data_IF_634904089152
#
_entry.id   IF_634904089152
#
_cell.length_a   1.000
_cell.length_b   1.000
_cell.length_c   1.000
_cell.angle_alpha   90.00
_cell.angle_beta   90.00
_cell.angle_gamma   90.00
#
_symmetry.space_group_name_H-M   'P 1'
#
loop_
_entity.id
_entity.type
_entity.pdbx_description
1 polymer ?
#
# COMPACT_ATOMS: atom_id res chain seq x y z
N UNK A 1 -18.74 -11.26 -11.25
CA UNK A 1 -17.62 -10.57 -11.15
C UNK A 1 -17.35 -9.12 -11.55
N UNK A 2 -17.14 -8.21 -10.99
CA UNK A 2 -17.16 -6.83 -11.31
C UNK A 2 -15.84 -6.55 -12.53
N UNK A 3 -16.38 -5.49 -13.18
CA UNK A 3 -15.54 -5.24 -14.54
C UNK A 3 -14.35 -4.79 -13.93
N UNK A 4 -13.13 -4.89 -14.84
CA UNK A 4 -11.62 -4.67 -14.90
C UNK A 4 -11.95 -3.28 -14.23
N UNK A 5 -12.44 -2.22 -14.55
CA UNK A 5 -12.71 -0.61 -14.51
C UNK A 5 -13.41 -0.50 -12.70
N UNK A 6 -14.33 -0.98 -12.35
CA UNK A 6 -14.47 -1.44 -11.14
C UNK A 6 -13.49 -1.65 -10.19
N UNK A 7 -13.10 -3.03 -10.74
CA UNK A 7 -11.76 -3.15 -9.57
C UNK A 7 -10.47 -2.25 -9.83
N UNK A 8 -9.86 -2.01 -10.93
CA UNK A 8 -9.53 -0.66 -10.90
C UNK A 8 -9.57 0.41 -10.05
N UNK A 9 -11.24 1.11 -10.28
CA UNK A 9 -11.53 1.75 -8.94
C UNK A 9 -11.58 1.69 -7.52
N UNK A 10 -11.69 0.32 -7.56
CA UNK A 10 -12.21 -0.19 -5.88
C UNK A 10 -10.20 -0.22 -5.34
N UNK A 11 -9.46 -0.56 -5.68
CA UNK A 11 -7.94 -0.17 -5.41
C UNK A 11 -7.52 1.03 -5.54
N UNK A 12 -8.22 1.99 -6.24
CA UNK A 12 -7.49 3.46 -6.69
C UNK A 12 -6.95 4.16 -4.92
N UNK A 13 -7.73 4.30 -4.13
CA UNK A 13 -7.15 5.13 -2.76
C UNK A 13 -6.01 4.57 -2.59
N UNK A 14 -5.40 3.25 -2.26
CA UNK A 14 -4.29 3.09 -1.65
C UNK A 14 -3.11 3.45 -2.87
N UNK A 15 -3.38 3.22 -4.57
CA UNK A 15 -2.78 3.64 -5.30
C UNK A 15 -2.22 4.68 -5.27
N UNK A 16 -3.47 5.67 -4.95
CA UNK A 16 -3.05 6.80 -5.00
C UNK A 16 -2.22 7.56 -3.51
N UNK A 17 -2.74 6.73 -2.58
CA UNK A 17 -1.74 7.15 -1.29
C UNK A 17 -0.28 6.45 -1.75
N UNK A 18 -0.15 5.06 -2.08
CA UNK A 18 1.33 4.99 -2.28
C UNK A 18 2.14 5.72 -3.27
N UNK A 19 1.67 6.20 -4.03
CA UNK A 19 2.20 7.36 -5.16
C UNK A 19 2.71 8.76 -4.47
N UNK A 20 1.67 8.91 -3.35
CA UNK A 20 1.66 10.52 -3.37
C UNK A 20 2.66 10.19 -1.46
N UNK A 21 2.81 8.85 -1.09
CA UNK A 21 3.63 8.44 -0.08
C UNK A 21 4.95 8.47 -0.41
N UNK A 22 5.15 7.96 -1.46
CA UNK A 22 6.49 8.17 -2.06
C UNK A 22 7.08 9.34 -2.69
N UNK A 23 6.55 10.27 -2.78
CA UNK A 23 7.19 11.50 -3.40
C UNK A 23 6.47 12.18 -1.69
N UNK A 24 6.16 12.21 -0.86
CA UNK A 24 6.04 12.46 1.04
C UNK A 24 7.06 11.95 1.51
N UNK A 25 7.78 10.59 1.48
CA UNK A 25 9.16 10.18 2.17
C UNK A 25 10.35 10.93 1.61
N UNK A 26 10.21 11.74 0.13
CA UNK A 26 11.64 12.03 -0.06
C UNK A 26 11.48 13.64 -0.25
N UNK A 27 9.93 14.08 0.19
CA UNK A 27 9.90 15.90 0.07
C UNK A 27 10.99 15.76 1.74
N UNK A 28 11.38 16.90 1.82
CA UNK A 28 12.14 17.55 3.31
C UNK A 28 11.24 18.05 4.56
N UNK A 29 10.08 17.38 4.03
CA UNK A 29 8.96 18.01 5.29
C UNK A 29 8.90 16.90 5.87
N UNK A 30 8.55 17.16 6.97
CA UNK A 30 8.38 16.35 8.75
C UNK A 30 9.66 15.35 8.84
N UNK A 31 11.31 15.62 8.20
CA UNK A 31 12.45 14.35 8.10
C UNK A 31 12.10 14.20 9.88
N UNK A 32 11.68 14.89 10.53
CA UNK A 32 11.93 14.24 12.02
C UNK A 32 11.48 12.74 12.63
N UNK A 33 10.33 12.65 11.60
CA UNK A 33 9.61 10.92 11.33
C UNK A 33 10.41 10.22 10.37
N UNK A 34 11.48 10.42 9.87
CA UNK A 34 12.84 9.42 9.15
C UNK A 34 13.34 8.39 10.19
N UNK A 35 13.09 8.69 11.16
CA UNK A 35 13.89 7.00 12.35
C UNK A 35 13.28 6.16 11.90
N UNK A 36 13.77 5.30 11.60
CA UNK A 36 13.44 3.66 11.78
C UNK A 36 12.42 2.94 12.80
N UNK A 37 11.64 2.72 12.32
CA UNK A 37 10.49 1.90 13.43
C UNK A 37 10.99 1.01 14.47
N UNK A 38 11.65 -0.06 13.70
CA UNK A 38 13.07 -0.41 14.80
C UNK A 38 14.02 0.29 15.67
N UNK A 39 13.95 1.47 15.67
CA UNK A 39 15.43 2.54 16.26
C UNK A 39 16.75 1.62 16.20
N UNK A 40 16.87 0.97 15.18
CA UNK A 40 18.42 0.52 14.73
C UNK A 40 18.67 -0.96 15.67
N UNK A 41 17.34 -1.49 16.02
CA UNK A 41 17.30 -2.98 17.22
C UNK A 41 17.60 -3.67 16.55
N UNK A 42 19.09 -4.48 16.47
CA UNK A 42 18.94 -6.21 16.58
C UNK A 42 19.04 -7.18 16.88
N UNK A 43 18.42 -7.97 16.77
CA UNK A 43 18.16 -9.63 16.96
C UNK A 43 18.88 -10.47 17.86
N UNK A 44 18.63 -11.62 18.22
CA UNK A 44 19.99 -12.42 18.75
C UNK A 44 21.15 -13.03 17.77
N UNK A 45 20.28 -13.03 16.47
CA UNK A 45 21.53 -13.68 14.96
C UNK A 45 21.96 -12.15 15.04
N UNK A 46 22.19 -10.70 15.22
CA UNK A 46 22.89 -9.77 14.80
C UNK A 46 22.24 -9.19 13.61
N UNK A 47 21.02 -9.37 13.22
CA UNK A 47 20.43 -8.69 12.14
C UNK A 47 19.08 -7.67 12.50
N UNK A 48 19.02 -6.60 11.72
CA UNK A 48 17.91 -5.56 12.15
C UNK A 48 16.05 -6.25 12.39
N UNK A 49 15.84 -5.82 13.18
CA UNK A 49 14.25 -5.97 13.13
C UNK A 49 13.49 -6.09 11.80
N UNK A 50 13.45 -4.76 11.44
CA UNK A 50 13.30 -4.68 10.52
C UNK A 50 13.90 -3.87 9.30
N UNK A 51 14.84 -3.27 9.65
CA UNK A 51 15.76 -2.30 8.66
C UNK A 51 15.47 -0.78 8.26
N UNK A 52 16.15 -0.24 7.67
CA UNK A 52 16.01 1.23 8.10
C UNK A 52 15.05 2.17 6.71
N UNK A 53 14.95 1.06 6.17
CA UNK A 53 14.02 1.39 5.10
C UNK A 53 12.31 1.36 5.90
N UNK A 54 11.84 1.09 7.02
CA UNK A 54 10.70 0.95 6.99
C UNK A 54 10.27 2.72 8.60
N UNK A 55 10.28 3.26 8.04
CA UNK A 55 10.12 4.73 8.58
C UNK A 55 8.76 4.87 9.44
N UNK A 56 8.76 6.11 10.56
CA UNK A 56 7.68 6.67 10.90
C UNK A 56 6.30 7.35 9.57
N UNK A 57 7.49 7.94 9.14
CA UNK A 57 7.31 9.09 8.05
C UNK A 57 6.18 8.33 6.30
N UNK A 58 7.32 7.14 6.37
CA UNK A 58 6.65 5.98 5.42
C UNK A 58 4.81 5.57 6.35
N UNK A 59 5.34 5.24 7.74
CA UNK A 59 3.68 4.58 7.98
C UNK A 59 2.73 5.57 8.18
N UNK A 60 2.93 6.93 8.64
CA UNK A 60 1.88 7.82 8.66
C UNK A 60 1.42 8.32 7.57
N UNK A 61 2.43 8.53 6.68
CA UNK A 61 2.33 8.96 5.28
C UNK A 61 1.34 7.80 4.40
N UNK A 62 1.69 7.07 4.64
CA UNK A 62 0.98 5.42 4.02
C UNK A 62 -0.79 5.98 4.38
N UNK A 63 -1.40 5.87 6.34
CA UNK A 63 -2.45 6.03 6.44
C UNK A 63 -2.92 7.36 5.98
N UNK A 64 -2.42 8.74 6.19
CA UNK A 64 -3.15 9.94 5.78
C UNK A 64 -3.32 9.80 4.68
N UNK A 65 -2.44 9.87 3.11
CA UNK A 65 -2.36 10.13 2.22
C UNK A 65 -3.31 8.75 1.11
N UNK A 66 -3.56 8.06 2.26
CA UNK A 66 -4.61 6.73 1.71
C UNK A 66 -6.23 7.09 2.62
N UNK A 67 -6.46 7.95 3.76
CA UNK A 67 -7.15 8.61 4.37
C UNK A 67 -7.70 9.48 3.24
N UNK A 68 -6.73 10.31 3.11
CA UNK A 68 -7.21 11.95 2.07
C UNK A 68 -7.87 11.39 0.65
N UNK A 69 -7.62 10.27 0.16
CA UNK A 69 -7.55 9.49 -1.09
C UNK A 69 -8.88 8.95 -1.12
N UNK A 70 -9.01 8.01 -0.14
CA UNK A 70 -10.39 8.22 0.00
C UNK A 70 -11.78 8.64 0.46
N UNK A 71 -11.21 9.64 0.86
CA UNK A 71 -12.24 10.70 1.55
C UNK A 71 -12.45 11.78 -0.07
N UNK A 72 -11.04 11.75 -0.76
CA UNK A 72 -11.25 12.48 -1.97
C UNK A 72 -12.71 11.37 -3.31
N UNK A 73 -12.45 10.15 -3.26
CA UNK A 73 -13.45 9.41 -3.87
C UNK A 73 -14.68 9.48 -3.32
N UNK A 74 -15.37 9.24 -2.18
CA UNK A 74 -16.50 9.73 -1.17
C UNK A 74 -16.31 11.13 -1.90
N UNK A 75 -16.12 12.20 -2.00
CA UNK A 75 -16.58 13.29 -2.94
C UNK A 75 -16.90 13.50 -3.99
N UNK A 76 -16.10 12.52 -4.64
CA UNK A 76 -16.09 12.70 -6.00
C UNK A 76 -17.91 11.50 -6.68
N UNK A 77 -17.95 10.45 -5.71
CA UNK A 77 -19.40 9.91 -5.54
C UNK A 77 -20.37 10.67 -5.29
N UNK A 78 -20.63 11.25 -4.62
CA UNK A 78 -21.48 12.09 -3.99
C UNK A 78 -21.78 13.31 -4.75
N UNK A 79 -20.83 13.82 -5.86
CA UNK A 79 -21.12 14.89 -6.63
C UNK A 79 -21.55 14.25 -7.97
N UNK A 80 -20.70 13.13 -8.46
CA UNK A 80 -20.95 12.66 -9.82
C UNK A 80 -21.41 11.26 -9.91
N UNK A 81 -22.74 11.11 -10.78
CA UNK A 81 -23.26 9.60 -10.85
C UNK A 81 -21.94 8.65 -11.30
N UNK A 82 -20.99 9.30 -12.47
CA UNK A 82 -20.49 7.80 -12.99
C UNK A 82 -19.22 7.75 -12.08
N UNK A 83 -18.93 8.44 -11.28
CA UNK A 83 -17.88 7.86 -10.25
C UNK A 83 -18.84 6.92 -8.99
N UNK A 84 -19.67 7.10 -8.56
CA UNK A 84 -20.93 6.61 -7.82
C UNK A 84 -20.98 4.82 -8.40
N UNK A 85 -21.18 5.13 -9.81
CA UNK A 85 -21.77 3.89 -10.35
C UNK A 85 -20.31 3.02 -11.19
N UNK A 86 -19.16 3.45 -11.04
CA UNK A 86 -18.07 2.68 -10.93
C UNK A 86 -17.62 2.49 -10.31
N UNK A 87 -18.31 2.82 -8.84
CA UNK A 87 -17.43 2.80 -7.15
C UNK A 87 -18.04 0.71 -6.97
N UNK A 88 -17.43 0.29 -6.53
CA UNK A 88 -18.07 -0.52 -5.75
C UNK A 88 -18.28 -0.42 -4.15
N UNK A 89 -17.60 0.45 -3.67
CA UNK A 89 -17.54 1.03 -2.47
C UNK A 89 -19.06 2.26 -2.39
N UNK A 90 -20.29 1.39 -1.21
CA UNK A 90 -21.12 1.96 -1.07
C UNK A 90 -20.97 3.64 -0.99
N UNK A 91 -20.02 4.43 -1.02
CA UNK A 91 -19.18 5.95 -1.30
C UNK A 91 -21.12 7.28 -0.66
N UNK A 92 -22.06 6.81 -1.35
CA UNK A 92 -23.57 7.55 -0.54
C UNK A 92 -23.89 7.21 0.47
N UNK A 93 -24.00 6.28 1.02
CA UNK A 93 -24.18 5.24 2.14
C UNK A 93 -23.36 5.82 3.34
N UNK A 94 -21.87 5.97 3.18
CA UNK A 94 -21.21 6.60 4.29
C UNK A 94 -21.28 7.60 4.48
N UNK A 95 -20.61 7.76 5.60
CA UNK A 95 -21.10 9.00 6.81
C UNK A 95 -20.25 10.16 6.06
N UNK A 96 -20.02 11.18 5.59
CA UNK A 96 -19.32 12.15 4.80
C UNK A 96 -19.29 13.45 5.81
N UNK A 97 -17.91 13.41 6.28
CA UNK A 97 -16.19 12.52 5.96
C UNK A 97 -16.02 12.02 7.19
N UNK A 98 -16.41 11.03 7.83
CA UNK A 98 -15.63 10.41 8.53
C UNK A 98 -15.45 8.99 7.77
N UNK A 99 -16.79 8.57 7.64
CA UNK A 99 -16.37 6.73 7.21
C UNK A 99 -15.07 7.01 6.10
N UNK A 100 -14.75 7.82 4.92
CA UNK A 100 -14.18 7.54 3.63
C UNK A 100 -12.21 8.16 4.62
N UNK A 101 -12.39 9.20 5.40
CA UNK A 101 -11.25 9.20 6.24
C UNK A 101 -11.10 8.01 7.29
N UNK A 102 -11.72 7.61 8.08
CA UNK A 102 -11.55 6.21 8.57
C UNK A 102 -11.56 4.77 8.10
N UNK A 103 -11.75 4.50 6.94
CA UNK A 103 -11.57 3.57 6.23
C UNK A 103 -10.56 3.81 5.18
N UNK A 104 -10.09 5.12 5.14
CA UNK A 104 -8.48 5.13 4.00
C UNK A 104 -7.89 4.99 5.38
N UNK A 105 -8.11 5.31 6.42
CA UNK A 105 -6.62 5.04 7.43
C UNK A 105 -6.46 3.96 8.02
N UNK A 106 -7.68 2.75 7.68
CA UNK A 106 -7.98 1.51 8.30
C UNK A 106 -6.73 0.96 7.27
N UNK A 107 -7.09 1.12 5.65
CA UNK A 107 -6.60 0.41 4.68
C UNK A 107 -4.71 0.94 4.32
N UNK A 108 -4.90 1.72 4.69
CA UNK A 108 -3.52 2.71 4.82
C UNK A 108 -2.62 2.00 5.91
N UNK A 109 -3.55 1.77 7.09
CA UNK A 109 -2.33 0.79 8.32
C UNK A 109 -2.43 -0.57 7.78
N UNK A 110 -3.61 -1.45 7.20
CA UNK A 110 -3.13 -2.66 6.87
C UNK A 110 -2.07 -2.88 5.38
N UNK A 111 -1.92 -1.86 4.59
CA UNK A 111 -1.06 -2.15 3.56
C UNK A 111 0.76 -2.02 4.48
N UNK A 112 0.58 -1.24 5.37
CA UNK A 112 2.05 -0.34 6.09
C UNK A 112 2.29 -2.12 6.66
N UNK A 113 0.92 -2.67 7.57
CA UNK A 113 1.72 -4.02 8.64
C UNK A 113 1.83 -5.05 7.84
N UNK A 114 1.01 -5.08 6.15
CA UNK A 114 1.15 -6.63 5.69
C UNK A 114 2.99 -6.26 5.48
N UNK A 115 3.87 -5.41 5.20
CA UNK A 115 5.07 -5.66 4.39
C UNK A 115 5.83 -5.77 6.07
N UNK A 116 5.52 -5.38 7.22
CA UNK A 116 6.00 -6.13 7.99
C UNK A 116 6.76 -6.86 8.26
N UNK A 117 6.03 -8.12 7.77
CA UNK A 117 6.52 -9.81 8.33
C UNK A 117 7.75 -9.99 6.97
N UNK A 118 7.26 -9.46 5.85
CA UNK A 118 8.01 -9.82 4.80
C UNK A 118 9.46 -9.11 5.23
N UNK A 119 9.53 -8.20 5.57
CA UNK A 119 11.04 -7.19 5.91
C UNK A 119 11.39 -7.74 6.90
N UNK A 120 11.01 -8.67 7.98
CA UNK A 120 11.42 -9.34 9.13
C UNK A 120 11.90 -10.41 8.12
N UNK A 121 11.17 -11.36 7.96
CA UNK A 121 12.10 -12.53 6.76
C UNK A 121 12.88 -11.79 5.92
N UNK A 122 12.75 -11.32 5.26
CA UNK A 122 14.03 -10.84 4.21
C UNK A 122 15.43 -10.24 5.27
N UNK A 123 15.10 -9.78 6.65
CA UNK A 123 16.58 -9.58 7.39
C UNK A 123 17.15 -11.03 8.00
N UNK A 124 16.22 -12.05 8.16
CA UNK A 124 15.91 -13.39 8.92
C UNK A 124 17.15 -13.87 7.70
N UNK A 125 17.23 -13.87 6.20
CA UNK A 125 17.79 -14.64 5.38
C UNK A 125 18.68 -13.38 4.35
N UNK A 126 19.14 -12.83 4.83
CA UNK A 126 20.48 -11.98 4.59
C UNK A 126 20.05 -11.09 3.38
N UNK A 127 18.85 -10.67 3.30
CA UNK A 127 18.31 -9.71 2.04
C UNK A 127 18.95 -8.45 2.57
N UNK A 128 19.40 -7.36 2.31
CA UNK A 128 19.57 -6.28 2.53
C UNK A 128 18.71 -4.86 2.36
N UNK A 129 18.13 -3.91 3.22
CA UNK A 129 17.49 -3.41 2.81
C UNK A 129 17.51 -2.30 1.73
N UNK A 130 16.38 -2.41 1.05
CA UNK A 130 16.81 -1.57 -0.49
C UNK A 130 17.26 -2.48 -1.69
N UNK A 131 17.68 -3.62 -1.32
CA UNK A 131 18.49 -4.48 -2.51
C UNK A 131 17.80 -5.34 -3.07
N UNK A 132 17.74 -6.30 -3.99
CA UNK A 132 16.82 -7.04 -4.23
C UNK A 132 18.12 -7.86 -4.16
N UNK A 133 17.90 -9.16 -4.12
CA UNK A 133 19.07 -10.52 -3.82
C UNK A 133 18.93 -10.99 -5.77
N UNK A 134 20.00 -11.27 -5.70
CA UNK A 134 19.65 -12.22 -7.66
C UNK A 134 19.38 -13.73 -7.16
N UNK A 135 18.99 -14.09 -8.82
CA UNK A 135 18.45 -15.41 -8.64
C UNK A 135 17.33 -15.47 -8.73
N UNK A 136 16.89 -16.84 -8.18
CA UNK A 136 15.59 -17.61 -7.70
C UNK A 136 15.21 -16.85 -6.60
N UNK A 137 15.66 -16.72 -5.91
CA UNK A 137 14.94 -16.14 -4.43
C UNK A 137 14.67 -14.54 -4.61
N UNK A 138 15.75 -13.98 -5.60
CA UNK A 138 15.51 -12.50 -5.77
C UNK A 138 13.80 -12.54 -6.45
N UNK A 139 13.73 -13.49 -7.52
CA UNK A 139 12.65 -13.03 -8.09
C UNK A 139 11.38 -13.30 -7.40
N UNK A 140 11.34 -14.69 -6.45
CA UNK A 140 10.03 -14.90 -5.63
C UNK A 140 10.15 -13.37 -4.83
N UNK A 141 11.23 -13.15 -3.97
CA UNK A 141 10.92 -11.63 -3.07
C UNK A 141 10.63 -10.68 -4.26
N UNK A 142 10.86 -10.19 -5.45
CA UNK A 142 10.34 -9.35 -6.06
C UNK A 142 8.69 -10.07 -5.66
N UNK A 143 8.17 -10.31 -6.20
CA UNK A 143 6.43 -10.90 -5.80
C UNK A 143 5.94 -10.96 -4.63
N UNK A 144 6.54 -11.10 -3.51
CA UNK A 144 6.45 -11.75 -2.62
C UNK A 144 6.44 -9.58 -1.75
N UNK A 145 6.89 -8.80 -2.09
CA UNK A 145 7.16 -7.50 -1.92
C UNK A 145 5.95 -6.78 -2.89
N UNK A 146 5.24 -7.46 -3.93
CA UNK A 146 4.20 -6.84 -4.37
C UNK A 146 2.56 -6.78 -3.59
N UNK A 147 3.07 -8.53 -3.48
CA UNK A 147 1.95 -9.24 -3.29
C UNK A 147 1.24 -8.55 -1.46
N UNK A 148 2.49 -8.78 -1.08
CA UNK A 148 2.13 -8.50 0.81
C UNK A 148 1.01 -7.43 1.13
N UNK A 149 1.38 -5.87 0.64
CA UNK A 149 0.49 -5.08 0.79
C UNK A 149 -0.79 -5.76 0.47
N UNK A 150 -1.31 -5.73 -0.90
CA UNK A 150 -1.77 -6.23 -1.61
C UNK A 150 -2.81 -7.44 -0.48
N UNK A 151 -2.32 -8.22 -0.02
CA UNK A 151 -2.79 -9.49 0.97
C UNK A 151 -3.67 -9.03 2.46
N UNK A 152 -2.59 -7.73 2.69
CA UNK A 152 -3.19 -6.95 3.94
C UNK A 152 -4.42 -5.96 3.57
N UNK A 153 -3.89 -5.21 2.63
CA UNK A 153 -5.73 -4.34 1.84
C UNK A 153 -6.56 -5.42 1.64
N UNK A 154 -6.15 -6.63 1.19
CA UNK A 154 -7.54 -7.14 0.93
C UNK A 154 -8.54 -7.99 2.19
N UNK A 155 -7.20 -8.58 3.03
CA UNK A 155 -7.48 -9.37 4.74
C UNK A 155 -8.56 -8.22 5.34
N UNK A 156 -7.92 -6.46 5.05
CA UNK A 156 -9.05 -5.51 6.18
C UNK A 156 -10.04 -4.90 5.07
N UNK A 157 -10.16 -5.29 3.81
CA UNK A 157 -11.47 -5.12 3.10
C UNK A 157 -12.50 -5.13 4.19
N UNK A 158 -12.80 -6.00 4.57
CA UNK A 158 -14.10 -6.77 5.04
C UNK A 158 -14.62 -6.03 6.45
N UNK A 159 -13.83 -4.84 7.06
CA UNK A 159 -14.09 -3.92 7.84
C UNK A 159 -14.77 -2.81 7.47
N UNK A 160 -14.66 -2.63 6.34
CA UNK A 160 -15.74 -1.99 5.51
C UNK A 160 -16.54 -1.84 4.24
N UNK A 161 -15.85 -3.18 3.43
CA UNK A 161 -16.61 -3.55 2.11
C UNK A 161 -16.26 -5.12 2.14
N UNK A 162 -17.35 -5.96 2.02
CA UNK A 162 -17.05 -7.31 1.51
C UNK A 162 -17.04 -7.07 -0.16
N UNK A 163 -15.89 -7.32 -0.27
CA UNK A 163 -15.83 -8.01 -1.97
C UNK A 163 -16.73 -9.48 -2.08
N UNK A 164 -17.34 -9.71 -3.27
CA UNK A 164 -17.09 -11.46 -3.07
C UNK A 164 -16.16 -12.02 -3.34
N UNK A 165 -15.96 -13.36 -3.15
CA UNK A 165 -14.82 -14.20 -3.23
C UNK A 165 -13.53 -14.08 -4.25
N UNK A 166 -14.65 -14.07 -5.53
CA UNK A 166 -14.41 -13.97 -6.93
C UNK A 166 -13.89 -12.62 -7.24
N UNK A 167 -14.23 -11.69 -6.46
CA UNK A 167 -13.41 -10.12 -6.71
C UNK A 167 -12.73 -10.28 -5.64
N UNK A 168 -12.44 -10.35 -4.66
CA UNK A 168 -11.15 -10.62 -4.19
C UNK A 168 -9.58 -11.77 -4.69
N UNK A 169 -10.15 -12.45 -5.39
CA UNK A 169 -9.58 -13.65 -5.80
C UNK A 169 -8.59 -12.01 -6.91
N UNK A 170 -9.85 -11.55 -7.70
CA UNK A 170 -9.37 -10.90 -9.03
C UNK A 170 -8.62 -9.51 -8.67
N UNK A 171 -8.90 -8.68 -7.44
CA UNK A 171 -8.06 -7.95 -6.59
C UNK A 171 -6.66 -7.86 -6.20
N UNK A 172 -6.65 -9.57 -6.11
CA UNK A 172 -5.13 -9.85 -5.25
C UNK A 172 -3.89 -10.00 -6.85
N UNK A 173 -4.65 -10.54 -7.78
CA UNK A 173 -3.65 -10.74 -9.38
C UNK A 173 -3.41 -9.13 -9.22
N UNK A 174 -5.08 -8.55 -10.10
CA UNK A 174 -4.74 -6.98 -10.80
C UNK A 174 -3.87 -6.27 -9.41
N UNK A 175 -4.31 -5.84 -8.83
CA UNK A 175 -3.59 -5.26 -7.96
C UNK A 175 -1.79 -5.56 -7.68
N UNK A 176 -1.07 -6.77 -7.39
CA UNK A 176 -0.46 -6.91 -7.44
C UNK A 176 0.41 -6.82 -8.79
N UNK A 177 -0.05 -6.80 -9.93
CA UNK A 177 0.27 -6.68 -11.10
C UNK A 177 0.09 -4.85 -11.47
N UNK A 178 -0.66 -4.26 -10.99
CA UNK A 178 -0.65 -2.92 -10.78
C UNK A 178 0.52 -2.34 -9.92
N UNK A 179 1.07 -2.70 -8.91
CA UNK A 179 1.42 -2.52 -8.08
C UNK A 179 3.37 -2.98 -8.43
N UNK A 180 3.38 -3.90 -9.21
CA UNK A 180 4.69 -4.13 -10.46
C UNK A 180 4.91 -2.42 -11.01
N UNK A 181 3.67 -2.46 -12.19
CA UNK A 181 3.45 -1.18 -13.18
C UNK A 181 3.93 -0.25 -12.72
N UNK A 182 3.42 0.49 -11.29
CA UNK A 182 3.72 1.89 -10.87
C UNK A 182 4.85 1.67 -10.04
N UNK A 183 5.55 0.75 -9.76
CA UNK A 183 6.47 0.74 -9.34
C UNK A 183 7.67 0.78 -10.08
N UNK A 184 7.78 0.08 -11.57
CA UNK A 184 7.90 0.57 -12.65
C UNK A 184 8.11 1.92 -13.61
N UNK A 185 7.06 2.47 -13.31
CA UNK A 185 6.60 4.02 -13.55
C UNK A 185 7.60 5.00 -12.35
N UNK A 186 7.60 4.82 -11.22
CA UNK A 186 8.28 5.49 -10.40
C UNK A 186 9.39 5.38 -10.41
N UNK A 187 9.83 3.92 -10.63
CA UNK A 187 11.72 4.09 -11.30
C UNK A 187 11.55 5.34 -12.32
N UNK A 188 10.96 5.18 -13.84
CA UNK A 188 11.46 6.02 -14.63
C UNK A 188 11.67 7.23 -14.43
N UNK A 189 10.54 7.82 -13.17
CA UNK A 189 10.52 8.70 -13.04
C UNK A 189 11.39 9.44 -11.61
N UNK A 190 12.32 8.79 -11.47
CA UNK A 190 12.99 8.65 -10.49
C UNK A 190 12.76 9.02 -8.52
N UNK A 191 11.69 8.66 -8.72
CA UNK A 191 10.92 8.26 -7.51
C UNK A 191 11.55 6.93 -6.62
N UNK A 192 11.87 6.04 -7.30
CA UNK A 192 12.65 4.58 -6.96
C UNK A 192 13.60 4.86 -7.77
N UNK A 193 14.52 3.99 -6.71
CA UNK A 193 16.48 3.30 -7.09
C UNK A 193 16.36 2.21 -7.98
N UNK A 194 15.13 1.28 -8.02
CA UNK A 194 15.14 -0.02 -8.57
C UNK A 194 13.45 0.02 -9.03
N UNK A 195 13.56 -0.85 -10.25
CA UNK A 195 12.10 -1.09 -10.85
C UNK A 195 10.74 -1.87 -10.61
N UNK A 196 11.57 -3.08 -9.90
CA UNK A 196 11.15 -3.71 -8.60
C UNK A 196 11.88 -4.69 -8.09
#
# INVERSE_FOLDING_TARGET
MSSVGELIYLVLPVIIGGVLNMVFVKASFLDNLKTPMDHGRLLKDGKRLFGENKTWKGFWGMIVLTSLSMLLLQAMAMVFDWANELSLFPFRSWSFPVDGLLYGAVWGFAYVLAELPNSYIKRRIDIAPGTNSSGFKGKVFILVDQADSVIGCVLFMPLFFTPTLIDAIAVLFLATALHLMINFLLYLVGLKSQPA
#
